data_IF_383083863375
#
_entry.id   IF_383083863375
#
_cell.length_a   1.000
_cell.length_b   1.000
_cell.length_c   1.000
_cell.angle_alpha   90.00
_cell.angle_beta   90.00
_cell.angle_gamma   90.00
#
_symmetry.space_group_name_H-M   'P 1'
#
loop_
_entity.id
_entity.type
_entity.pdbx_description
1 polymer ?
#
# COMPACT_ATOMS: atom_id res chain seq x y z
N UNK A 1 8.72 -12.04 3.91
CA UNK A 1 9.70 -11.87 3.07
C UNK A 1 9.00 -10.47 2.34
N UNK A 2 10.07 -9.39 1.90
CA UNK A 2 9.67 -8.27 0.80
C UNK A 2 9.49 -8.65 0.01
N UNK A 3 8.92 -7.82 -1.18
CA UNK A 3 8.64 -7.40 -2.65
C UNK A 3 9.58 -7.91 -3.24
N UNK A 4 10.57 -7.44 -2.79
CA UNK A 4 12.51 -7.57 -3.18
C UNK A 4 12.72 -8.54 -3.10
N UNK A 5 12.47 -9.21 -2.15
CA UNK A 5 13.00 -10.13 -1.85
C UNK A 5 12.29 -11.89 -2.88
N UNK A 6 11.02 -11.33 -3.17
CA UNK A 6 9.80 -12.12 -3.91
C UNK A 6 10.71 -11.88 -5.61
N UNK A 7 10.93 -10.61 -6.06
CA UNK A 7 11.53 -9.88 -6.82
C UNK A 7 12.79 -10.23 -7.41
N UNK A 8 13.68 -10.79 -6.33
CA UNK A 8 15.15 -11.52 -7.06
C UNK A 8 14.49 -13.50 -6.99
N UNK A 9 14.20 -13.95 -6.23
CA UNK A 9 13.52 -15.34 -6.16
C UNK A 9 12.73 -15.57 -7.61
N UNK A 10 12.09 -14.95 -8.33
CA UNK A 10 11.03 -15.24 -9.21
C UNK A 10 12.35 -14.82 -10.34
N UNK A 11 13.51 -14.07 -10.26
CA UNK A 11 14.38 -14.21 -11.26
C UNK A 11 15.48 -15.27 -11.00
N UNK A 12 15.60 -15.93 -10.48
CA UNK A 12 17.15 -16.95 -9.49
C UNK A 12 18.18 -16.42 -9.05
N UNK A 13 17.98 -15.01 -8.78
CA UNK A 13 18.87 -14.37 -8.20
C UNK A 13 19.77 -14.80 -6.57
N UNK A 14 20.28 -14.70 -6.35
CA UNK A 14 20.75 -15.02 -4.71
C UNK A 14 19.87 -13.93 -3.58
N UNK A 15 19.68 -14.49 -2.92
CA UNK A 15 19.21 -13.82 -1.44
C UNK A 15 19.95 -12.57 -1.04
N UNK A 16 19.54 -11.32 -1.01
CA UNK A 16 19.91 -10.24 -0.43
C UNK A 16 20.58 -10.29 0.74
N UNK A 17 21.61 -10.05 0.89
CA UNK A 17 22.16 -10.27 2.47
C UNK A 17 21.66 -8.79 3.13
N UNK A 18 20.79 -9.20 4.43
CA UNK A 18 19.95 -8.29 5.22
C UNK A 18 20.84 -7.95 6.48
N UNK A 19 21.40 -6.69 6.54
CA UNK A 19 22.09 -6.34 7.14
C UNK A 19 21.48 -5.94 8.62
N UNK A 20 20.28 -5.06 8.71
CA UNK A 20 19.63 -4.33 9.96
C UNK A 20 17.93 -4.90 9.60
N UNK A 21 17.16 -5.29 9.98
CA UNK A 21 15.76 -5.40 10.23
C UNK A 21 15.58 -4.34 11.34
N UNK A 22 14.37 -3.31 10.91
CA UNK A 22 13.48 -2.29 11.40
C UNK A 22 12.01 -2.87 11.54
N UNK A 23 11.27 -2.48 13.03
CA UNK A 23 9.71 -2.86 12.66
C UNK A 23 8.87 -1.52 12.10
N UNK A 24 9.49 -0.45 11.81
CA UNK A 24 9.15 0.66 11.39
C UNK A 24 9.83 1.26 10.01
N UNK A 25 8.66 1.55 9.02
CA UNK A 25 9.53 1.78 7.55
C UNK A 25 10.15 3.24 7.88
N UNK A 26 9.35 4.26 8.99
CA UNK A 26 10.26 5.52 9.07
C UNK A 26 11.45 5.79 9.49
N UNK A 27 12.02 4.58 10.03
CA UNK A 27 13.12 4.49 10.67
C UNK A 27 14.34 4.23 9.77
N UNK A 28 14.23 3.02 8.84
CA UNK A 28 15.21 2.37 7.34
C UNK A 28 15.62 3.53 6.80
N UNK A 29 15.27 4.81 6.31
CA UNK A 29 16.23 5.98 6.05
C UNK A 29 16.86 6.22 6.83
N UNK A 30 16.85 6.32 7.78
CA UNK A 30 17.50 7.34 8.95
C UNK A 30 18.74 6.43 9.62
N UNK A 31 18.48 4.87 9.12
CA UNK A 31 19.58 4.11 9.23
C UNK A 31 20.67 4.07 8.23
N UNK A 32 20.26 4.47 6.87
CA UNK A 32 20.56 4.81 5.35
C UNK A 32 21.62 5.36 5.75
N UNK A 33 21.16 7.20 6.17
CA UNK A 33 21.81 8.27 6.23
C UNK A 33 22.84 7.92 7.31
N UNK A 34 23.13 6.79 8.07
CA UNK A 34 24.22 7.06 8.87
C UNK A 34 25.24 5.49 8.27
N UNK A 35 24.77 4.93 7.32
CA UNK A 35 25.51 3.39 6.69
C UNK A 35 25.82 3.48 5.47
N UNK A 36 26.55 2.94 5.48
CA UNK A 36 26.83 2.49 3.63
C UNK A 36 25.86 1.09 3.04
N UNK A 37 24.75 1.12 3.59
CA UNK A 37 22.99 0.06 3.49
C UNK A 37 22.41 0.91 2.10
N UNK A 38 21.93 0.50 1.56
CA UNK A 38 21.06 0.39 0.22
C UNK A 38 19.63 0.04 0.77
N UNK A 39 18.35 1.12 0.95
CA UNK A 39 17.01 0.81 0.97
C UNK A 39 16.59 0.83 0.03
N UNK A 40 15.78 -0.31 -0.46
CA UNK A 40 14.35 0.14 -1.32
C UNK A 40 12.82 0.32 -0.51
N UNK A 41 12.44 1.73 -0.64
CA UNK A 41 11.40 1.31 -0.33
C UNK A 41 10.05 2.67 -0.87
N UNK A 42 9.11 3.02 -0.34
CA UNK A 42 7.84 3.42 -1.32
C UNK A 42 8.45 4.68 -1.87
N UNK A 43 8.30 5.02 -3.42
CA UNK A 43 8.66 6.73 -3.73
C UNK A 43 8.74 7.75 -2.87
N UNK A 44 7.09 7.71 -2.48
CA UNK A 44 6.53 8.86 -1.58
C UNK A 44 7.33 8.94 -0.26
N UNK A 45 7.75 7.93 0.31
CA UNK A 45 8.23 8.00 1.44
C UNK A 45 10.02 8.22 1.11
N UNK A 46 10.30 7.53 0.34
CA UNK A 46 11.89 8.33 -0.07
C UNK A 46 11.54 9.92 -0.37
N UNK A 47 10.83 10.49 -1.15
CA UNK A 47 10.85 11.70 -1.69
C UNK A 47 10.48 12.65 0.08
N UNK A 48 9.99 12.37 0.28
CA UNK A 48 10.05 13.15 2.03
C UNK A 48 11.20 13.17 2.66
N UNK A 49 11.85 12.18 2.52
CA UNK A 49 13.67 11.75 3.40
C UNK A 49 14.43 12.70 2.60
N UNK A 50 14.49 12.62 1.14
CA UNK A 50 15.30 13.00 0.42
C UNK A 50 15.54 14.53 0.08
N UNK A 51 14.54 15.08 0.45
CA UNK A 51 14.33 16.73 1.06
C UNK A 51 15.38 17.00 1.97
N UNK A 52 14.78 16.38 2.81
CA UNK A 52 15.20 16.76 4.61
C UNK A 52 16.60 16.13 4.62
N UNK A 53 17.33 15.01 4.33
CA UNK A 53 18.62 14.44 4.70
C UNK A 53 19.23 13.95 3.21
N UNK A 54 20.74 14.27 3.20
CA UNK A 54 21.31 13.51 1.47
C UNK A 54 21.67 12.60 1.36
N UNK A 55 20.28 12.02 0.70
CA UNK A 55 20.00 10.25 0.34
C UNK A 55 19.78 10.69 -1.54
N UNK A 56 20.54 9.99 -1.82
CA UNK A 56 20.63 9.56 -3.65
C UNK A 56 19.26 8.44 -3.69
N UNK A 57 18.86 9.07 -5.29
CA UNK A 57 17.58 8.03 -4.95
C UNK A 57 17.63 7.64 -6.51
N UNK A 58 17.71 6.27 -6.20
CA UNK A 58 17.93 5.90 -8.15
C UNK A 58 17.09 4.82 -8.00
N UNK A 59 15.70 4.49 -9.61
CA UNK A 59 15.29 3.48 -9.60
C UNK A 59 15.82 1.84 -8.77
N UNK A 60 14.94 1.12 -8.69
CA UNK A 60 15.46 -0.44 -8.40
C UNK A 60 16.04 -0.97 -9.26
N UNK A 61 17.20 -1.81 -9.63
CA UNK A 61 17.83 -1.96 -10.63
C UNK A 61 17.06 -3.78 -10.94
N UNK A 62 15.79 -4.18 -10.95
CA UNK A 62 14.99 -4.25 -11.20
C UNK A 62 13.69 -4.75 -10.95
N UNK A 63 12.72 -4.68 -12.15
CA UNK A 63 11.36 -5.11 -11.56
C UNK A 63 10.98 -5.45 -10.53
N UNK A 64 10.11 -4.55 -9.56
CA UNK A 64 9.40 -5.04 -8.59
C UNK A 64 8.20 -4.39 -8.47
N UNK A 65 7.04 -5.58 -8.28
CA UNK A 65 5.66 -5.28 -8.22
C UNK A 65 5.42 -4.42 -7.09
N UNK A 66 4.33 -3.20 -8.25
CA UNK A 66 4.07 -2.64 -6.87
C UNK A 66 2.54 -2.96 -6.14
N UNK A 67 2.16 -2.10 -5.47
CA UNK A 67 1.39 -2.31 -4.36
C UNK A 67 0.25 -1.06 -4.00
N UNK A 68 -0.92 -1.62 -3.47
CA UNK A 68 -2.19 -0.70 -3.18
C UNK A 68 -2.05 -0.15 -1.68
N UNK A 69 -2.96 0.75 -2.25
CA UNK A 69 -3.12 1.60 -0.95
C UNK A 69 -4.68 1.72 -0.81
N UNK A 70 -5.47 0.63 0.23
CA UNK A 70 -6.56 1.15 0.40
C UNK A 70 -7.26 1.81 1.24
N UNK A 71 -8.12 1.89 1.25
CA UNK A 71 -9.04 2.00 2.74
C UNK A 71 -9.94 1.14 2.67
N UNK A 72 -9.80 0.65 3.78
CA UNK A 72 -10.93 -0.62 4.54
C UNK A 72 -11.86 0.16 5.66
N UNK A 73 -13.26 -0.35 5.50
CA UNK A 73 -13.69 -0.09 6.93
C UNK A 73 -14.90 -1.22 7.11
N UNK A 74 -15.87 -1.79 7.94
CA UNK A 74 -16.82 -2.53 8.19
C UNK A 74 -18.32 -1.92 7.37
N UNK A 75 -18.35 -3.33 6.56
CA UNK A 75 -19.66 -3.11 6.08
C UNK A 75 -20.92 -2.21 6.63
N UNK A 76 -21.00 -2.45 8.14
CA UNK A 76 -22.00 -1.74 8.89
C UNK A 76 -22.06 -0.21 8.54
N UNK A 77 -20.88 0.42 8.51
CA UNK A 77 -20.11 1.71 7.97
C UNK A 77 -20.21 2.11 6.54
N UNK A 78 -21.18 1.53 6.25
CA UNK A 78 -21.29 1.76 4.23
C UNK A 78 -21.96 2.74 4.16
N UNK A 79 -22.77 2.72 4.73
CA UNK A 79 -24.05 3.58 4.95
C UNK A 79 -23.92 4.95 5.85
N UNK A 80 -23.27 5.10 6.67
CA UNK A 80 -23.08 5.86 7.77
C UNK A 80 -22.57 7.47 6.95
N UNK A 81 -23.39 8.56 6.96
CA UNK A 81 -22.71 9.64 5.98
C UNK A 81 -21.37 10.04 6.90
N UNK A 82 -20.91 10.69 7.55
CA UNK A 82 -19.94 10.92 8.50
C UNK A 82 -18.79 10.38 7.75
N UNK A 83 -18.79 8.66 7.93
CA UNK A 83 -17.77 7.58 7.42
C UNK A 83 -17.65 7.96 5.88
N UNK A 84 -18.83 7.52 5.27
CA UNK A 84 -18.86 8.66 3.73
C UNK A 84 -18.16 9.59 3.53
N UNK A 85 -17.93 10.99 4.15
CA UNK A 85 -17.43 11.84 3.89
C UNK A 85 -15.93 12.28 4.19
N UNK A 86 -15.32 11.18 5.42
CA UNK A 86 -14.46 11.17 5.50
C UNK A 86 -13.66 10.18 4.59
N UNK A 87 -14.02 9.27 4.10
CA UNK A 87 -13.49 8.14 3.06
C UNK A 87 -13.42 9.35 1.59
N UNK A 88 -14.81 10.28 1.17
CA UNK A 88 -14.06 10.71 0.16
C UNK A 88 -13.17 12.03 0.47
N UNK A 89 -13.25 12.49 1.57
CA UNK A 89 -12.03 13.59 1.63
C UNK A 89 -10.80 12.88 1.73
N UNK A 90 -10.73 11.73 2.21
CA UNK A 90 -9.12 10.85 2.31
C UNK A 90 -9.02 11.23 0.71
N UNK A 91 -9.65 10.57 0.38
CA UNK A 91 -9.38 10.05 -1.32
C UNK A 91 -9.23 10.93 -2.23
N UNK A 92 -10.34 12.38 -2.29
CA UNK A 92 -9.60 13.75 -2.80
C UNK A 92 -7.94 14.01 -2.75
N UNK A 93 -7.69 14.08 -1.07
CA UNK A 93 -6.48 14.42 -0.65
C UNK A 93 -5.91 13.82 -1.46
N UNK A 94 -5.92 12.35 -1.86
CA UNK A 94 -4.55 11.87 -2.28
C UNK A 94 -4.89 11.90 -3.62
N UNK A 95 -5.66 12.49 -4.37
CA UNK A 95 -5.93 12.97 -5.97
C UNK A 95 -6.55 11.32 -6.50
N UNK A 96 -7.50 10.86 -5.37
CA UNK A 96 -8.15 9.59 -6.25
C UNK A 96 -9.39 9.59 -6.31
N UNK A 97 -10.42 8.82 -7.15
CA UNK A 97 -11.73 9.16 -7.05
C UNK A 97 -12.61 8.44 -5.78
N UNK A 98 -13.28 8.87 -4.70
CA UNK A 98 -14.30 8.16 -3.95
C UNK A 98 -14.32 7.09 -3.71
N UNK A 99 -13.94 6.31 -3.28
CA UNK A 99 -14.59 4.73 -3.00
C UNK A 99 -15.85 4.55 -3.36
N UNK A 100 -16.51 3.84 -4.44
CA UNK A 100 -17.94 4.00 -4.91
C UNK A 100 -18.61 2.49 -3.48
N UNK A 101 -19.33 2.95 -2.62
CA UNK A 101 -20.14 2.40 -1.58
C UNK A 101 -20.62 1.42 -2.40
N UNK A 102 -20.64 0.21 -1.94
CA UNK A 102 -21.05 -1.10 -2.14
C UNK A 102 -22.50 -1.06 -1.79
N UNK A 103 -23.89 -0.51 -2.50
CA UNK A 103 -24.80 -0.31 -1.69
C UNK A 103 -25.24 -1.68 -1.81
N UNK A 104 -25.61 -2.22 -0.76
CA UNK A 104 -26.66 -3.67 -0.69
C UNK A 104 -27.84 -3.45 -0.51
N UNK A 105 -28.07 -3.64 -2.01
CA UNK A 105 -29.79 -4.07 -2.34
C UNK A 105 -29.39 -5.39 -3.67
N UNK A 106 -29.05 -6.38 -2.56
CA UNK A 106 -29.12 -7.69 -3.11
C UNK A 106 -29.56 -8.62 -1.90
N UNK A 107 -30.87 -8.13 -1.19
CA UNK A 107 -31.96 -8.79 -0.31
C UNK A 107 -33.34 -8.69 -0.72
N UNK A 108 -33.76 -9.16 -1.86
CA UNK A 108 -35.13 -9.55 -2.45
C UNK A 108 -35.68 -9.72 -3.51
N UNK A 109 -34.79 -11.05 -3.81
CA UNK A 109 -35.33 -12.06 -4.94
C UNK A 109 -35.86 -13.56 -4.51
N UNK A 110 -36.18 -13.74 -3.82
CA UNK A 110 -36.86 -15.07 -3.05
C UNK A 110 -37.48 -16.00 -4.22
N UNK A 111 -36.79 -15.76 -5.15
CA UNK A 111 -37.42 -16.95 -6.38
C UNK A 111 -38.49 -18.14 -5.60
N UNK A 112 -39.83 -17.69 -5.63
CA UNK A 112 -40.93 -18.50 -5.37
C UNK A 112 -40.74 -19.46 -7.01
N UNK A 113 -40.52 -20.93 -6.33
CA UNK A 113 -40.46 -21.71 -7.51
C UNK A 113 -42.10 -22.25 -7.50
N UNK A 114 -42.97 -22.44 -8.23
CA UNK A 114 -44.11 -22.73 -8.50
C UNK A 114 -44.28 -24.74 -8.09
N UNK A 115 -44.76 -24.94 -7.61
CA UNK A 115 -44.94 -26.55 -7.74
C UNK A 115 -45.27 -27.03 -9.11
N UNK A 116 -44.99 -28.06 -9.22
CA UNK A 116 -45.10 -28.99 -10.22
C UNK A 116 -44.87 -30.08 -10.40
#
# INVERSE_FOLDING_TARGET
VGAVDVALAQRGLPPRRIAVRVPYFLIAPLVVTRSDHVLTAPRRLIAAFSEAYPLQVFAPPLPVPPFDIIQVWHERFDGDPAHRWLRGLVARAVGVNPPVSRNTRSSRQVRRKPAS
#
